data_IF_872425695155
#
_entry.id   IF_872425695155
#
_cell.length_a   1.000
_cell.length_b   1.000
_cell.length_c   1.000
_cell.angle_alpha   90.00
_cell.angle_beta   90.00
_cell.angle_gamma   90.00
#
_symmetry.space_group_name_H-M   'P 1'
#
loop_
_entity.id
_entity.type
_entity.pdbx_description
1 polymer ?
#
# COMPACT_ATOMS: atom_id res chain seq x y z
N UNK A 1 -31.42 38.91 -8.38
CA UNK A 1 -31.39 37.78 -6.90
C UNK A 1 -31.69 36.89 -7.82
N UNK A 2 -30.88 35.80 -7.99
CA UNK A 2 -31.22 34.20 -8.01
C UNK A 2 -30.45 33.49 -7.20
N UNK A 3 -31.48 32.41 -6.33
CA UNK A 3 -31.35 31.83 -5.58
C UNK A 3 -30.68 30.72 -5.97
N UNK A 4 -29.33 30.15 -5.22
CA UNK A 4 -28.60 28.88 -4.77
C UNK A 4 -29.90 27.85 -4.52
N UNK A 5 -30.05 27.11 -5.19
CA UNK A 5 -30.93 26.13 -4.60
C UNK A 5 -30.06 25.10 -4.48
N UNK A 6 -29.58 24.95 -3.13
CA UNK A 6 -28.51 23.34 -2.44
C UNK A 6 -29.28 22.47 -2.60
N UNK A 7 -29.18 21.49 -3.95
CA UNK A 7 -29.70 19.83 -3.75
C UNK A 7 -28.90 19.37 -3.03
N UNK A 8 -28.96 19.13 -1.54
CA UNK A 8 -28.31 18.14 -0.75
C UNK A 8 -28.89 16.78 -0.72
N UNK A 9 -28.45 15.90 -2.16
CA UNK A 9 -28.97 15.02 -2.22
C UNK A 9 -27.77 13.72 -2.31
N UNK A 10 -27.70 13.04 -1.91
CA UNK A 10 -27.08 11.64 -1.79
C UNK A 10 -27.47 11.12 -3.47
N UNK A 11 -25.95 11.33 -4.32
CA UNK A 11 -26.56 10.54 -5.45
C UNK A 11 -25.52 10.02 -5.87
N UNK A 12 -25.69 8.52 -6.42
CA UNK A 12 -25.28 7.38 -6.96
C UNK A 12 -24.55 7.88 -8.32
N UNK A 13 -23.55 8.58 -9.23
CA UNK A 13 -23.78 8.85 -10.33
C UNK A 13 -22.92 7.40 -10.79
N UNK A 14 -23.40 7.39 -12.28
CA UNK A 14 -22.45 6.14 -13.22
C UNK A 14 -21.13 6.84 -13.45
N UNK A 15 -20.66 8.00 -13.60
CA UNK A 15 -19.43 8.82 -13.48
C UNK A 15 -19.56 10.09 -13.11
N UNK A 16 -18.75 10.24 -11.99
CA UNK A 16 -18.61 11.38 -11.40
C UNK A 16 -17.17 12.47 -11.99
N UNK A 17 -17.99 13.63 -12.77
CA UNK A 17 -17.02 14.24 -13.36
C UNK A 17 -16.43 15.32 -12.55
N UNK A 18 -17.69 16.12 -11.55
CA UNK A 18 -17.53 17.31 -10.71
C UNK A 18 -18.80 16.84 -9.88
N UNK A 19 -18.35 16.75 -8.50
CA UNK A 19 -19.32 17.04 -7.83
C UNK A 19 -18.85 17.29 -6.28
N UNK A 20 -19.41 18.83 -6.04
CA UNK A 20 -18.80 19.45 -4.51
C UNK A 20 -19.73 18.60 -3.66
N UNK A 21 -19.16 17.89 -2.62
CA UNK A 21 -19.63 16.81 -1.97
C UNK A 21 -19.39 15.12 -1.82
N UNK A 22 -19.71 14.83 -0.80
CA UNK A 22 -19.35 13.53 -0.38
C UNK A 22 -20.63 12.38 -1.29
N UNK A 23 -19.69 12.04 -2.74
CA UNK A 23 -20.57 11.09 -3.21
C UNK A 23 -20.12 9.63 -3.59
N UNK A 24 -20.77 8.20 -3.87
CA UNK A 24 -20.28 7.10 -4.38
C UNK A 24 -20.61 6.39 -5.65
N UNK A 25 -19.32 7.31 -6.73
CA UNK A 25 -19.39 6.77 -8.29
C UNK A 25 -19.50 5.08 -8.30
N UNK A 26 -19.91 4.85 -9.56
CA UNK A 26 -19.38 3.87 -10.11
C UNK A 26 -17.76 3.93 -10.47
N UNK A 27 -17.74 4.73 -11.06
CA UNK A 27 -16.46 5.16 -11.58
C UNK A 27 -15.84 6.59 -11.26
N UNK A 28 -14.70 7.21 -10.54
CA UNK A 28 -14.04 8.44 -10.73
C UNK A 28 -12.90 8.81 -11.31
N UNK A 29 -13.14 9.89 -11.92
CA UNK A 29 -11.60 10.30 -12.01
C UNK A 29 -11.23 12.18 -11.64
N UNK A 30 -11.23 12.00 -10.39
CA UNK A 30 -11.11 13.44 -9.54
C UNK A 30 -10.34 13.55 -8.73
N UNK A 31 -10.24 15.11 -8.08
CA UNK A 31 -9.37 15.73 -7.00
C UNK A 31 -10.43 15.68 -6.00
N UNK A 32 -11.39 14.99 -5.59
CA UNK A 32 -12.14 15.65 -4.44
C UNK A 32 -12.13 14.14 -3.60
N UNK A 33 -12.75 14.15 -1.83
CA UNK A 33 -12.63 12.95 -1.58
C UNK A 33 -14.07 12.49 -2.31
N UNK A 34 -14.09 10.79 -2.62
CA UNK A 34 -14.74 10.06 -2.70
C UNK A 34 -14.63 8.62 -2.79
N UNK A 35 -15.78 8.02 -2.52
CA UNK A 35 -15.30 6.17 -2.03
C UNK A 35 -15.91 5.39 -3.17
N UNK A 36 -15.65 5.59 -4.81
CA UNK A 36 -16.21 5.22 -5.83
C UNK A 36 -15.63 3.59 -5.72
N UNK A 37 -16.27 2.52 -6.68
CA UNK A 37 -16.16 1.46 -7.23
C UNK A 37 -14.92 0.97 -7.44
N UNK A 38 -14.69 1.86 -8.85
CA UNK A 38 -13.10 1.77 -9.34
C UNK A 38 -13.02 2.97 -9.10
N UNK A 39 -11.25 3.24 -9.70
CA UNK A 39 -10.86 4.62 -9.14
C UNK A 39 -10.05 5.13 -9.96
N UNK A 40 -9.29 6.16 -10.83
CA UNK A 40 -8.35 6.93 -10.97
C UNK A 40 -8.25 8.30 -10.33
N UNK A 41 -7.58 8.66 -9.42
CA UNK A 41 -7.58 9.54 -8.47
C UNK A 41 -6.37 10.13 -8.05
N UNK A 42 -6.43 11.45 -8.09
CA UNK A 42 -6.00 12.10 -7.37
C UNK A 42 -6.37 12.88 -6.06
N UNK A 43 -5.42 12.94 -4.66
CA UNK A 43 -6.02 13.04 -3.61
C UNK A 43 -6.19 12.23 -2.75
N UNK A 44 -7.12 12.21 -1.74
CA UNK A 44 -7.70 11.45 -0.16
C UNK A 44 -8.91 10.96 -1.37
N UNK A 45 -9.11 9.38 -1.15
CA UNK A 45 -9.78 7.86 -1.38
C UNK A 45 -10.05 6.87 -0.94
N UNK A 46 -11.36 6.35 -0.93
CA UNK A 46 -11.65 4.87 0.06
C UNK A 46 -12.20 4.44 -1.50
N UNK A 47 -12.14 4.17 -2.60
CA UNK A 47 -12.64 3.32 -3.51
C UNK A 47 -11.99 2.00 -3.34
N UNK A 48 -13.34 1.02 -4.10
CA UNK A 48 -13.19 -0.45 -3.74
C UNK A 48 -11.91 -1.49 -4.47
N UNK A 49 -12.05 -0.72 -5.89
CA UNK A 49 -10.88 -1.08 -6.31
C UNK A 49 -10.76 0.48 -7.50
N UNK A 50 -8.54 0.22 -7.06
CA UNK A 50 -8.25 1.73 -7.21
C UNK A 50 -6.97 1.13 -8.53
N UNK A 51 -7.40 1.48 -9.84
CA UNK A 51 -5.96 1.03 -10.69
C UNK A 51 -5.00 2.21 -10.61
N UNK A 52 -5.02 3.11 -10.16
CA UNK A 52 -4.00 4.47 -10.30
C UNK A 52 -4.49 5.24 -9.40
N UNK A 53 -3.76 5.38 -7.66
CA UNK A 53 -4.50 6.16 -7.29
C UNK A 53 -2.92 7.08 -6.58
N UNK A 54 -2.99 8.45 -6.59
CA UNK A 54 -1.45 9.64 -6.50
C UNK A 54 -2.11 10.41 -5.20
N UNK A 55 -1.93 10.11 -3.86
CA UNK A 55 -2.22 10.75 -2.57
C UNK A 55 -2.65 9.54 -1.83
N UNK A 56 -3.23 10.03 -0.39
CA UNK A 56 -3.74 9.55 0.61
C UNK A 56 -4.62 8.45 -0.13
N UNK A 57 -4.42 6.67 0.27
CA UNK A 57 -5.95 5.96 -0.26
C UNK A 57 -5.98 5.17 0.56
N UNK A 58 -7.45 4.50 0.89
CA UNK A 58 -7.02 3.18 1.41
C UNK A 58 -8.33 1.98 0.29
N UNK A 59 -8.00 1.75 -0.41
CA UNK A 59 -8.92 0.74 -1.33
C UNK A 59 -8.66 -0.68 -0.76
N UNK A 60 -9.77 -1.59 -1.35
CA UNK A 60 -9.99 -2.66 -0.69
C UNK A 60 -8.46 -2.95 -2.04
N UNK A 61 -8.51 -3.02 -3.47
CA UNK A 61 -7.84 -3.52 -4.02
C UNK A 61 -6.87 -2.34 -4.98
N UNK A 62 -5.82 -2.66 -4.39
CA UNK A 62 -4.58 -1.32 -5.28
C UNK A 62 -3.96 -2.09 -6.35
N UNK A 63 -4.22 -1.07 -7.33
CA UNK A 63 -3.18 -1.77 -8.52
C UNK A 63 -1.73 -1.03 -8.78
N UNK A 64 -1.77 0.35 -8.40
CA UNK A 64 -0.71 1.15 -8.59
C UNK A 64 -1.49 2.32 -7.35
N UNK A 65 -0.87 2.26 -6.45
CA UNK A 65 -1.02 3.29 -5.56
C UNK A 65 0.89 4.45 -5.30
N UNK A 66 0.22 5.62 -5.31
CA UNK A 66 1.92 6.25 -4.91
C UNK A 66 1.37 7.37 -3.76
N UNK A 67 1.94 7.43 -2.83
CA UNK A 67 1.87 8.11 -1.74
C UNK A 67 1.43 7.09 -0.50
N UNK A 68 0.85 7.96 0.91
CA UNK A 68 0.65 7.24 2.03
C UNK A 68 -0.79 5.87 1.62
N UNK A 69 -0.43 4.87 1.79
CA UNK A 69 -1.71 3.82 1.51
C UNK A 69 -1.91 2.65 2.43
N UNK A 70 -3.10 2.43 3.03
CA UNK A 70 -3.84 1.40 3.49
C UNK A 70 -4.61 0.24 2.88
N UNK A 71 -3.85 -0.67 1.62
CA UNK A 71 -5.20 -1.21 1.09
C UNK A 71 -4.95 -2.93 1.88
N UNK A 72 -5.94 -3.48 1.33
CA UNK A 72 -6.23 -4.63 1.47
C UNK A 72 -5.51 -5.88 0.73
N UNK A 73 -5.32 -5.25 -0.35
CA UNK A 73 -4.39 -6.42 -1.65
C UNK A 73 -3.63 -5.25 -2.18
N UNK A 74 -2.39 -4.88 -2.24
CA UNK A 74 -1.57 -4.01 -2.95
C UNK A 74 -1.00 -4.59 -3.58
N UNK A 75 -0.96 -4.21 -5.28
CA UNK A 75 0.38 -4.69 -6.32
C UNK A 75 1.28 -4.11 -6.71
N UNK A 76 1.50 -2.72 -6.05
CA UNK A 76 2.57 -1.97 -6.56
C UNK A 76 2.27 -0.49 -5.67
N UNK A 77 2.76 -0.52 -4.33
CA UNK A 77 2.82 0.72 -3.52
C UNK A 77 3.99 1.66 -3.92
N UNK A 78 4.24 2.69 -3.80
CA UNK A 78 5.39 3.79 -3.81
C UNK A 78 5.15 4.67 -2.77
N UNK A 79 5.41 4.84 -1.64
CA UNK A 79 5.64 5.40 -0.64
C UNK A 79 5.07 4.89 0.61
N UNK A 80 4.61 5.64 1.88
CA UNK A 80 4.51 4.87 2.94
C UNK A 80 3.03 3.87 3.18
N UNK A 81 3.33 2.48 3.41
CA UNK A 81 2.14 1.88 3.00
C UNK A 81 1.97 0.75 4.37
N UNK A 82 0.90 0.24 4.59
CA UNK A 82 0.48 -0.98 5.49
C UNK A 82 -1.12 -1.85 5.28
N UNK A 83 0.08 -2.69 3.90
CA UNK A 83 -1.63 -3.07 2.84
C UNK A 83 -1.58 -4.75 3.84
N UNK A 84 -2.71 -5.76 3.97
CA UNK A 84 -2.77 -6.95 4.52
C UNK A 84 -1.97 -7.63 3.80
N UNK A 85 -2.17 -7.66 1.78
CA UNK A 85 -1.09 -8.42 0.86
C UNK A 85 -0.67 -7.13 0.18
N UNK A 86 0.76 -7.11 0.27
CA UNK A 86 1.47 -6.40 -0.71
C UNK A 86 2.11 -7.64 -1.74
N UNK A 87 2.52 -7.28 -2.98
CA UNK A 87 2.91 -7.89 -4.23
C UNK A 87 4.66 -6.83 -4.20
N UNK A 88 4.60 -5.64 -4.62
CA UNK A 88 5.95 -4.98 -4.79
C UNK A 88 5.64 -3.23 -3.73
N UNK A 89 6.37 -3.24 -2.94
CA UNK A 89 6.56 -2.18 -1.59
C UNK A 89 7.61 -1.39 -2.15
N UNK A 90 7.54 -0.15 -2.13
CA UNK A 90 8.94 0.65 -2.46
C UNK A 90 8.82 1.90 -1.39
N UNK A 91 9.64 1.70 -0.60
CA UNK A 91 9.37 2.61 0.42
C UNK A 91 8.83 1.95 2.13
N UNK A 92 8.88 3.07 3.00
CA UNK A 92 8.67 2.22 4.36
C UNK A 92 7.15 1.37 4.12
N UNK A 93 7.40 0.55 4.70
CA UNK A 93 6.26 -0.70 5.06
C UNK A 93 5.91 -1.68 6.12
N UNK A 94 4.44 -1.92 6.18
CA UNK A 94 4.15 -3.10 7.46
C UNK A 94 2.93 -3.93 6.64
N UNK A 95 3.80 -4.85 6.29
CA UNK A 95 2.19 -5.61 5.42
C UNK A 95 2.38 -6.59 6.03
N UNK A 96 1.18 -7.07 6.56
CA UNK A 96 1.02 -8.69 6.70
C UNK A 96 1.75 -9.58 6.04
N UNK A 97 1.44 -10.00 4.94
CA UNK A 97 2.52 -10.51 3.77
C UNK A 97 3.02 -9.66 2.72
N UNK A 98 4.25 -9.74 2.35
CA UNK A 98 5.03 -8.75 1.89
C UNK A 98 6.14 -9.94 0.48
N UNK A 99 5.58 -9.43 -0.96
CA UNK A 99 6.48 -10.62 -2.17
C UNK A 99 8.25 -9.90 -2.05
N UNK A 100 7.94 -8.74 -2.48
CA UNK A 100 9.51 -7.92 -2.74
C UNK A 100 9.05 -6.67 -1.88
N UNK A 101 9.97 -5.84 -0.87
CA UNK A 101 9.56 -5.17 -0.29
C UNK A 101 11.28 -4.44 -0.42
N UNK A 102 11.31 -2.77 -0.80
CA UNK A 102 12.43 -2.37 -0.76
C UNK A 102 12.59 -0.61 -0.23
N UNK A 103 12.95 -0.65 0.39
CA UNK A 103 13.11 0.03 1.94
C UNK A 103 12.60 -0.09 2.97
N UNK A 104 12.54 0.45 3.90
CA UNK A 104 12.57 0.14 5.73
C UNK A 104 11.40 -0.65 5.65
N UNK A 105 11.10 -2.29 6.08
CA UNK A 105 9.81 -2.73 6.44
C UNK A 105 9.92 -3.75 7.63
N UNK A 106 8.38 -3.81 8.46
CA UNK A 106 8.58 -4.55 9.71
C UNK A 106 7.27 -5.51 8.90
N UNK A 107 7.50 -6.50 8.16
CA UNK A 107 6.28 -7.57 8.01
C UNK A 107 5.94 -8.87 8.75
N UNK A 108 4.99 -9.07 8.72
CA UNK A 108 4.66 -10.64 9.50
C UNK A 108 5.43 -11.88 8.64
N UNK A 109 5.33 -11.83 7.27
CA UNK A 109 5.86 -12.72 6.40
C UNK A 109 6.53 -12.28 5.36
N UNK A 110 7.62 -12.21 5.01
CA UNK A 110 8.75 -11.23 3.65
C UNK A 110 9.60 -12.31 2.99
N UNK A 111 9.03 -12.42 1.44
CA UNK A 111 9.85 -13.27 0.86
C UNK A 111 11.38 -12.49 0.27
N UNK A 112 11.04 -11.45 -0.12
CA UNK A 112 12.31 -10.68 -0.68
C UNK A 112 12.15 -9.62 0.16
N UNK A 113 13.18 -9.20 1.30
CA UNK A 113 13.46 -7.94 1.55
C UNK A 113 14.54 -7.27 1.42
N UNK A 114 14.48 -6.06 0.51
CA UNK A 114 15.76 -5.22 0.76
C UNK A 114 15.64 -3.85 1.02
N UNK A 115 17.23 -3.52 1.99
CA UNK A 115 17.14 -2.79 3.28
C UNK A 115 16.84 -3.12 4.31
N UNK A 116 16.69 -2.70 5.66
CA UNK A 116 16.53 -2.61 6.90
C UNK A 116 15.27 -3.54 7.06
N UNK A 117 15.05 -4.63 8.01
CA UNK A 117 13.72 -5.15 7.74
C UNK A 117 13.82 -6.40 9.17
N UNK A 118 12.59 -5.85 9.58
CA UNK A 118 12.53 -6.84 11.36
C UNK A 118 11.21 -7.69 10.65
N UNK A 119 11.44 -8.91 10.17
CA UNK A 119 10.27 -9.61 9.75
C UNK A 119 9.81 -10.69 10.77
N UNK A 120 8.77 -11.14 10.88
CA UNK A 120 8.62 -12.34 11.60
C UNK A 120 9.17 -13.54 10.72
N UNK A 121 8.77 -13.71 9.68
CA UNK A 121 9.59 -14.24 8.37
C UNK A 121 9.81 -13.84 7.84
N UNK A 122 11.08 -14.56 7.33
CA UNK A 122 11.49 -13.50 6.18
C UNK A 122 12.56 -14.58 4.62
N UNK A 123 12.37 -15.19 4.09
CA UNK A 123 12.89 -15.75 2.85
C UNK A 123 14.30 -15.70 2.63
N UNK A 124 14.02 -14.23 1.92
CA UNK A 124 15.50 -13.85 1.48
C UNK A 124 15.66 -12.27 2.30
N UNK A 125 16.70 -12.01 2.89
CA UNK A 125 16.88 -10.46 3.44
C UNK A 125 17.96 -9.93 2.73
N UNK A 126 18.15 -8.91 2.22
CA UNK A 126 19.34 -8.67 1.98
C UNK A 126 19.50 -6.57 2.69
N UNK A 127 20.55 -6.69 3.47
CA UNK A 127 20.63 -5.56 4.44
C UNK A 127 20.46 -6.03 5.79
N UNK A 128 20.39 -4.99 6.45
CA UNK A 128 19.96 -4.76 7.77
C UNK A 128 19.18 -5.73 8.62
N UNK A 129 19.21 -7.07 8.94
CA UNK A 129 17.80 -7.46 9.76
C UNK A 129 17.85 -7.92 10.57
N UNK A 130 17.00 -8.49 11.17
CA UNK A 130 16.30 -9.06 12.12
C UNK A 130 15.10 -9.86 12.32
N UNK A 131 15.26 -10.94 11.92
CA UNK A 131 14.19 -11.54 11.89
C UNK A 131 14.41 -12.43 13.13
N UNK A 132 12.53 -13.17 13.22
CA UNK A 132 12.34 -13.87 14.30
C UNK A 132 12.73 -15.50 13.38
N UNK A 133 12.22 -15.14 12.42
CA UNK A 133 13.25 -16.78 11.36
C UNK A 133 12.98 -16.27 10.08
N UNK A 134 14.74 -16.99 9.87
CA UNK A 134 15.65 -16.23 8.46
C UNK A 134 15.53 -17.55 7.72
N UNK A 135 15.83 -17.51 6.36
CA UNK A 135 15.94 -18.29 5.48
C UNK A 135 17.70 -18.34 5.05
N UNK A 136 17.92 -17.17 4.45
CA UNK A 136 19.00 -16.58 3.05
C UNK A 136 18.94 -15.09 4.46
N UNK A 137 19.88 -15.09 4.55
CA UNK A 137 20.30 -13.75 5.16
C UNK A 137 21.77 -13.27 4.32
N UNK A 138 21.15 -11.64 3.91
CA UNK A 138 22.72 -11.19 3.50
C UNK A 138 23.06 -9.66 3.69
N UNK A 139 24.15 -9.76 4.23
CA UNK A 139 24.19 -8.40 5.08
C UNK A 139 24.26 -8.48 6.85
N UNK A 140 24.39 -7.27 7.93
CA UNK A 140 24.46 -7.76 8.93
C UNK A 140 22.85 -7.76 9.74
N UNK A 141 22.57 -9.40 10.14
CA UNK A 141 21.76 -9.94 10.67
C UNK A 141 22.00 -10.74 12.27
N UNK A 142 20.28 -10.59 12.79
CA UNK A 142 20.32 -11.08 14.34
C UNK A 142 19.20 -11.77 14.26
N UNK A 143 18.86 -13.35 13.72
CA UNK A 143 17.73 -14.44 13.74
C UNK A 143 17.73 -14.95 15.01
N UNK A 144 16.29 -14.82 15.17
CA UNK A 144 15.84 -15.69 16.59
C UNK A 144 15.90 -17.03 16.90
N UNK A 145 15.35 -17.37 15.49
CA UNK A 145 15.66 -18.77 15.42
C UNK A 145 15.52 -19.19 13.94
N UNK A 146 16.70 -19.72 12.94
CA UNK A 146 17.09 -20.01 11.94
C UNK A 146 18.38 -20.97 11.67
N UNK A 147 18.12 -21.47 10.33
CA UNK A 147 19.48 -22.13 9.84
C UNK A 147 20.06 -21.42 8.89
N UNK A 148 21.18 -21.28 8.77
CA UNK A 148 22.24 -20.56 8.21
C UNK A 148 22.43 -19.16 7.41
N UNK A 149 23.30 -18.35 8.40
CA UNK A 149 23.71 -17.18 7.70
C UNK A 149 25.21 -17.32 7.23
N UNK A 150 24.80 -16.76 5.76
CA UNK A 150 25.92 -16.45 5.13
C UNK A 150 26.41 -15.04 5.64
N UNK A 151 27.43 -15.19 6.69
CA UNK A 151 28.19 -13.70 6.44
C UNK A 151 29.12 -13.73 5.14
N UNK A 152 28.89 -13.36 4.22
CA UNK A 152 29.77 -12.54 3.44
C UNK A 152 30.70 -11.51 4.42
N UNK A 153 31.36 -11.45 5.02
CA UNK A 153 32.35 -10.51 5.47
C UNK A 153 33.30 -10.64 4.13
N UNK A 154 33.70 -9.16 3.62
CA UNK A 154 34.73 -8.73 2.85
C UNK A 154 35.50 -8.02 4.20
#
# INVERSE_FOLDING_TARGET
>A
MLEQRWLFGSSVPLYGRRHFGPSVPLYARQFDPSVPLYGRQFGPSVPLYGRRLIGPSVPLYGRRLIGPSVPLYGRRLFGPSVPLYGQRLFGPSVPLYGRRLIGPSVPLYGRRLFGPSVPLYGQRLFGPSVPLYGRRLIGPSVPLYGRHVQEYSE
#
